data_IF_208121096532
#
_entry.id   IF_208121096532
#
_cell.length_a   1.000
_cell.length_b   1.000
_cell.length_c   1.000
_cell.angle_alpha   90.00
_cell.angle_beta   90.00
_cell.angle_gamma   90.00
#
_symmetry.space_group_name_H-M   'P 1'
#
loop_
_entity.id
_entity.type
_entity.pdbx_description
1 polymer ?
#
# COMPACT_ATOMS: atom_id res chain seq x y z
N UNK A 1 -35.12 1.69 -14.97
CA UNK A 1 -35.16 2.99 -14.76
C UNK A 1 -32.81 3.16 -14.35
N UNK A 2 -32.30 3.64 -15.55
CA UNK A 2 -31.00 3.65 -15.28
C UNK A 2 -30.54 5.08 -14.84
N UNK A 3 -29.35 4.90 -13.90
CA UNK A 3 -28.28 6.27 -13.65
C UNK A 3 -28.82 6.79 -15.13
N UNK A 4 -29.14 8.19 -14.39
CA UNK A 4 -29.26 9.53 -15.41
C UNK A 4 -28.37 10.54 -15.07
N UNK A 5 -28.06 10.41 -13.98
CA UNK A 5 -26.47 11.58 -13.55
C UNK A 5 -25.65 11.46 -12.19
N UNK A 6 -25.38 12.34 -11.83
CA UNK A 6 -24.54 11.76 -10.58
C UNK A 6 -26.18 12.64 -9.07
N UNK A 7 -26.07 12.22 -8.07
CA UNK A 7 -26.91 13.01 -7.45
C UNK A 7 -26.16 13.90 -6.20
N UNK A 8 -24.91 13.42 -5.97
CA UNK A 8 -23.75 14.24 -5.02
C UNK A 8 -23.38 15.47 -5.58
N UNK A 9 -22.88 15.41 -7.21
CA UNK A 9 -21.93 16.18 -7.67
C UNK A 9 -23.13 16.44 -9.63
N UNK A 10 -24.01 17.52 -8.96
CA UNK A 10 -24.85 17.71 -10.09
C UNK A 10 -24.45 18.44 -11.58
N UNK A 11 -24.64 18.69 -12.63
CA UNK A 11 -24.54 19.68 -13.83
C UNK A 11 -23.89 20.83 -13.28
N UNK A 12 -25.29 21.27 -12.94
CA UNK A 12 -24.89 22.98 -12.54
C UNK A 12 -24.17 22.75 -11.50
N UNK A 13 -23.63 21.92 -10.38
CA UNK A 13 -22.12 22.39 -9.78
C UNK A 13 -20.81 22.08 -10.74
N UNK A 14 -21.20 21.03 -11.71
CA UNK A 14 -19.86 20.88 -12.70
C UNK A 14 -19.97 22.50 -13.72
N UNK A 15 -20.90 22.93 -14.32
CA UNK A 15 -20.85 24.09 -15.00
C UNK A 15 -20.28 25.29 -13.82
N UNK A 16 -20.98 25.47 -13.04
CA UNK A 16 -20.39 26.33 -11.92
C UNK A 16 -18.84 26.50 -11.70
N UNK A 17 -18.52 25.32 -11.36
CA UNK A 17 -16.90 24.85 -11.01
C UNK A 17 -16.44 25.42 -12.47
N UNK A 18 -16.77 24.91 -13.78
CA UNK A 18 -15.87 25.52 -14.67
C UNK A 18 -15.83 26.86 -15.14
N UNK A 19 -16.91 27.47 -15.38
CA UNK A 19 -17.13 28.81 -15.07
C UNK A 19 -16.47 29.79 -13.75
N UNK A 20 -16.57 28.88 -12.71
CA UNK A 20 -15.46 29.71 -11.77
C UNK A 20 -13.84 30.07 -12.73
N UNK A 21 -13.54 28.42 -12.96
CA UNK A 21 -11.87 28.30 -13.31
C UNK A 21 -11.76 29.15 -14.02
N UNK A 22 -12.54 29.18 -14.82
CA UNK A 22 -12.55 30.00 -16.62
C UNK A 22 -12.76 32.09 -15.71
N UNK A 23 -13.34 32.36 -14.52
CA UNK A 23 -13.41 33.60 -14.38
C UNK A 23 -12.61 34.06 -13.39
N UNK A 24 -11.87 32.88 -12.36
CA UNK A 24 -11.45 33.46 -11.03
C UNK A 24 -10.38 32.25 -10.91
N UNK A 25 -8.77 33.15 -10.65
CA UNK A 25 -7.41 32.72 -10.63
C UNK A 25 -7.42 31.33 -9.40
N UNK A 26 -7.89 31.72 -8.17
CA UNK A 26 -7.94 30.44 -7.15
C UNK A 26 -8.02 29.69 -7.83
N UNK A 27 -9.45 29.64 -8.31
CA UNK A 27 -10.00 28.13 -9.19
C UNK A 27 -9.62 27.79 -10.49
N UNK A 28 -9.15 28.64 -11.12
CA UNK A 28 -8.21 27.82 -11.96
C UNK A 28 -6.93 27.43 -11.77
N UNK A 29 -6.13 27.68 -10.45
CA UNK A 29 -4.78 26.61 -9.68
C UNK A 29 -5.51 25.44 -9.24
N UNK A 30 -6.80 25.48 -8.51
CA UNK A 30 -7.52 24.63 -8.21
C UNK A 30 -7.24 23.57 -9.17
N UNK A 31 -8.18 24.09 -10.07
CA UNK A 31 -8.17 22.72 -11.62
C UNK A 31 -6.60 22.17 -12.00
N UNK A 32 -6.10 23.10 -12.13
CA UNK A 32 -5.03 22.77 -12.72
C UNK A 32 -3.95 22.22 -11.83
N UNK A 33 -4.38 22.21 -10.81
CA UNK A 33 -3.41 21.18 -10.17
C UNK A 33 -3.81 19.81 -10.31
N UNK A 34 -5.27 19.87 -10.00
CA UNK A 34 -6.12 18.64 -10.17
C UNK A 34 -5.25 18.23 -11.56
N UNK A 35 -5.64 18.35 -12.20
CA UNK A 35 -5.36 17.73 -14.17
C UNK A 35 -4.02 17.20 -14.21
N UNK A 36 -2.80 18.19 -12.91
CA UNK A 36 -1.59 17.73 -13.03
C UNK A 36 -1.51 16.53 -12.49
N UNK A 37 -2.39 16.26 -11.21
CA UNK A 37 -2.23 15.49 -10.02
C UNK A 37 -2.78 14.38 -10.82
N UNK A 38 -3.48 14.04 -11.77
CA UNK A 38 -4.25 13.42 -12.45
C UNK A 38 -3.44 12.95 -13.62
N UNK A 39 -2.57 13.47 -13.61
CA UNK A 39 -1.72 13.40 -15.49
C UNK A 39 -0.91 11.90 -15.33
N UNK A 40 -0.21 11.75 -14.15
CA UNK A 40 0.42 10.31 -13.59
C UNK A 40 -0.61 9.13 -13.67
N UNK A 41 -1.93 8.97 -13.79
CA UNK A 41 -2.89 8.27 -14.11
C UNK A 41 -3.15 7.83 -15.43
N UNK A 42 -3.21 9.23 -15.96
CA UNK A 42 -3.51 8.71 -17.41
C UNK A 42 -2.13 8.26 -18.17
N UNK A 43 -1.27 7.98 -17.65
CA UNK A 43 0.10 7.83 -18.40
C UNK A 43 0.48 6.25 -17.74
N UNK A 44 -0.51 5.58 -16.88
CA UNK A 44 -0.27 4.20 -16.27
C UNK A 44 -1.45 3.77 -17.71
N UNK A 45 -0.83 2.53 -18.17
CA UNK A 45 -1.52 1.24 -18.70
C UNK A 45 -2.52 1.10 -17.56
N UNK A 46 -4.05 0.52 -18.48
CA UNK A 46 -5.33 0.40 -18.16
C UNK A 46 -4.52 -0.82 -17.46
N UNK A 47 -3.80 -1.85 -17.65
CA UNK A 47 -3.67 -3.33 -17.27
C UNK A 47 -2.98 -2.73 -15.62
N UNK A 48 -2.07 -1.95 -15.64
CA UNK A 48 -1.44 -2.06 -14.73
C UNK A 48 -2.10 -0.94 -12.99
N UNK A 49 -3.06 -0.29 -14.27
CA UNK A 49 -4.09 0.27 -13.10
C UNK A 49 -4.81 -1.12 -12.38
N UNK A 50 -5.37 -1.64 -12.99
CA UNK A 50 -6.55 -2.92 -12.68
C UNK A 50 -5.43 -4.05 -11.87
N UNK A 51 -3.66 -3.65 -12.00
CA UNK A 51 -3.29 -4.66 -11.33
C UNK A 51 -3.01 -3.86 -9.71
N UNK A 52 -3.08 -2.73 -9.63
CA UNK A 52 -3.39 -1.75 -8.28
C UNK A 52 -4.27 -2.43 -7.39
N UNK A 53 -5.57 -3.16 -8.13
CA UNK A 53 -6.89 -3.60 -7.03
C UNK A 53 -6.87 -5.20 -6.76
N UNK A 54 -6.10 -5.54 -5.60
CA UNK A 54 -6.24 -7.26 -5.32
C UNK A 54 -7.13 -7.43 -5.19
N UNK A 55 -7.40 -9.04 -5.72
CA UNK A 55 -8.61 -9.64 -5.11
C UNK A 55 -8.76 -10.26 -3.37
N UNK A 56 -9.85 -10.24 -3.01
CA UNK A 56 -9.87 -10.22 -1.65
C UNK A 56 -9.56 -11.56 -0.53
N UNK A 57 -8.66 -12.15 -1.32
CA UNK A 57 -7.98 -13.43 -1.02
C UNK A 57 -6.54 -12.43 -0.13
N UNK A 58 -6.32 -11.52 -0.31
CA UNK A 58 -5.17 -10.86 -0.01
C UNK A 58 -5.50 -9.68 1.26
N UNK A 59 -5.17 -9.81 2.52
CA UNK A 59 -5.94 -9.59 3.55
C UNK A 59 -5.71 -8.17 3.62
N UNK A 60 -6.22 -7.39 4.42
CA UNK A 60 -6.52 -5.86 4.50
C UNK A 60 -6.03 -5.78 6.19
N UNK A 61 -5.49 -4.59 6.78
CA UNK A 61 -5.33 -4.29 8.02
C UNK A 61 -5.61 -2.61 8.13
N UNK A 62 -5.50 -2.34 9.43
CA UNK A 62 -5.31 -0.92 9.95
C UNK A 62 -3.96 -0.35 10.43
N UNK A 63 -3.32 -1.64 10.87
CA UNK A 63 -2.20 -1.68 11.63
C UNK A 63 -0.79 -2.79 11.46
N UNK A 64 0.38 -2.80 11.48
CA UNK A 64 0.97 -3.86 10.81
C UNK A 64 1.31 -4.97 12.19
N UNK A 65 1.00 -4.12 13.09
CA UNK A 65 1.16 -4.74 14.23
C UNK A 65 0.22 -4.60 15.23
N UNK A 66 -0.27 -5.59 16.25
CA UNK A 66 -1.49 -5.38 17.34
C UNK A 66 -0.69 -6.16 18.42
N UNK A 67 0.00 -5.77 19.31
CA UNK A 67 0.46 -6.09 21.02
C UNK A 67 -1.02 -6.13 21.81
N UNK A 68 -1.35 -7.57 21.67
CA UNK A 68 -2.82 -7.96 22.48
C UNK A 68 -2.27 -7.48 24.31
N UNK A 69 -3.25 -6.96 24.48
CA UNK A 69 -3.42 -5.89 25.80
C UNK A 69 -2.86 -4.59 25.51
N UNK A 70 -2.69 -4.47 24.92
CA UNK A 70 -1.99 -2.73 25.00
C UNK A 70 -2.47 -1.33 23.84
N UNK A 71 -2.85 -0.71 23.91
CA UNK A 71 -2.60 0.97 23.07
C UNK A 71 -2.00 0.67 21.71
N UNK A 72 -0.92 -0.11 21.81
CA UNK A 72 0.04 0.48 20.49
C UNK A 72 0.03 -0.23 19.19
N UNK A 73 -0.27 0.39 18.77
CA UNK A 73 -0.87 -0.18 17.13
C UNK A 73 0.10 -0.07 16.10
N UNK A 74 1.36 1.04 16.32
CA UNK A 74 1.85 1.63 15.14
C UNK A 74 3.41 0.80 15.69
N UNK A 75 3.92 0.33 15.30
CA UNK A 75 5.66 -0.15 15.85
C UNK A 75 6.16 -0.30 14.67
N UNK A 76 7.61 -0.64 14.67
CA UNK A 76 8.45 -0.61 13.43
C UNK A 76 9.42 -1.44 14.25
N UNK A 77 9.65 -2.77 13.20
CA UNK A 77 10.48 -3.47 14.00
C UNK A 77 11.81 -3.74 13.98
N UNK A 78 12.33 -2.01 13.72
CA UNK A 78 13.41 -2.03 13.58
C UNK A 78 14.07 -0.96 15.05
N UNK A 79 12.95 0.18 15.29
CA UNK A 79 13.19 1.17 15.72
C UNK A 79 11.80 1.06 16.99
N UNK A 80 11.05 -0.12 17.10
CA UNK A 80 10.00 0.15 17.67
C UNK A 80 9.02 1.06 18.21
N UNK A 81 9.03 1.53 19.32
CA UNK A 81 8.06 3.16 19.54
C UNK A 81 8.52 4.43 18.97
N UNK A 82 9.88 3.81 18.31
CA UNK A 82 10.41 4.84 17.82
C UNK A 82 9.62 5.64 16.52
N UNK A 83 8.74 5.00 16.24
CA UNK A 83 7.63 5.35 14.88
C UNK A 83 6.48 5.96 15.86
N UNK A 84 6.24 6.18 16.81
CA UNK A 84 4.92 6.34 17.33
C UNK A 84 5.06 8.10 17.44
N UNK A 85 5.51 9.00 17.05
CA UNK A 85 5.39 10.50 17.28
C UNK A 85 5.06 10.95 15.86
N UNK A 86 5.05 9.77 15.23
CA UNK A 86 4.36 10.14 13.71
C UNK A 86 3.45 10.11 13.59
N UNK A 87 2.75 9.48 14.60
CA UNK A 87 0.62 9.53 14.07
C UNK A 87 0.20 8.41 14.36
N UNK A 88 -1.11 8.19 14.47
CA UNK A 88 -1.79 6.47 14.51
C UNK A 88 -1.24 6.06 13.03
N UNK A 89 -1.06 6.46 11.79
CA UNK A 89 -0.92 5.46 10.69
C UNK A 89 0.31 6.31 9.94
N UNK A 90 1.30 5.99 10.81
CA UNK A 90 2.83 6.56 10.34
C UNK A 90 3.76 6.25 8.89
N UNK A 91 3.25 5.47 8.68
CA UNK A 91 3.87 4.28 7.74
C UNK A 91 3.71 5.01 6.42
N UNK A 92 4.84 5.43 6.02
CA UNK A 92 4.91 6.23 4.21
C UNK A 92 4.97 5.12 3.19
N UNK A 93 4.40 5.15 2.45
CA UNK A 93 4.37 4.51 1.17
C UNK A 93 4.32 5.60 -0.16
N UNK A 94 5.13 4.68 -1.29
CA UNK A 94 4.39 5.43 -2.46
C UNK A 94 4.38 4.42 -4.07
N UNK A 95 3.41 3.95 -4.31
CA UNK A 95 2.61 2.91 -4.71
C UNK A 95 3.02 2.62 -6.39
N UNK A 96 4.04 4.06 -6.69
CA UNK A 96 4.44 3.88 -7.72
C UNK A 96 5.98 3.70 -8.02
N UNK A 97 6.41 4.13 -6.76
CA UNK A 97 8.22 4.35 -7.24
C UNK A 97 8.49 3.31 -6.74
N UNK A 98 7.61 2.63 -5.32
CA UNK A 98 7.97 1.75 -4.38
C UNK A 98 7.19 0.57 -3.35
N UNK A 99 6.03 0.12 -4.88
CA UNK A 99 5.15 -0.61 -4.97
C UNK A 99 5.48 -2.13 -3.58
N UNK A 100 4.32 -2.24 -2.97
CA UNK A 100 4.34 -3.28 -2.02
C UNK A 100 5.29 -3.05 -0.92
N UNK A 101 6.11 -1.58 -0.78
CA UNK A 101 7.28 -1.20 0.41
C UNK A 101 6.54 -0.64 0.96
N UNK A 102 6.37 -0.34 2.79
CA UNK A 102 6.20 0.62 3.41
C UNK A 102 7.84 0.99 4.24
N UNK A 103 7.69 2.43 4.71
CA UNK A 103 9.09 3.13 4.83
C UNK A 103 8.79 3.95 6.47
N UNK A 104 9.45 3.55 7.06
CA UNK A 104 9.30 4.04 8.47
C UNK A 104 9.80 5.44 8.71
N UNK A 105 9.05 6.12 9.11
CA UNK A 105 9.40 7.57 9.03
C UNK A 105 10.34 8.12 9.68
N UNK A 106 10.50 7.43 10.77
CA UNK A 106 11.68 7.46 11.91
C UNK A 106 13.16 7.48 11.62
N UNK A 107 13.04 5.87 11.24
CA UNK A 107 14.44 5.38 10.82
C UNK A 107 14.50 5.10 9.14
N UNK A 108 13.57 5.12 8.70
CA UNK A 108 13.61 5.13 6.98
C UNK A 108 14.22 4.10 6.68
N UNK A 109 13.36 2.58 7.23
CA UNK A 109 13.58 1.74 6.77
C UNK A 109 12.64 0.87 6.23
N UNK A 110 12.50 -0.06 4.93
CA UNK A 110 11.55 -0.34 4.54
C UNK A 110 11.11 -2.17 4.72
N UNK A 111 9.62 -1.89 4.72
CA UNK A 111 9.49 -3.29 4.60
C UNK A 111 8.22 -3.86 3.93
N UNK A 112 8.02 -4.68 3.55
CA UNK A 112 9.22 -6.49 4.11
C UNK A 112 10.35 -6.03 3.41
N UNK A 113 10.94 -7.15 3.74
CA UNK A 113 12.21 -6.95 3.83
C UNK A 113 12.28 -8.07 2.34
N UNK A 114 11.74 -8.84 1.60
CA UNK A 114 11.17 -9.73 0.15
C UNK A 114 10.88 -8.71 -0.81
N UNK A 115 11.32 -9.05 -2.25
CA UNK A 115 10.30 -8.53 -3.10
C UNK A 115 8.68 -9.20 -2.83
N UNK A 116 7.84 -8.62 -2.24
CA UNK A 116 6.42 -9.52 -2.31
C UNK A 116 6.01 -8.60 -3.88
N UNK A 117 6.24 -7.87 -4.81
CA UNK A 117 5.32 -7.95 -5.51
C UNK A 117 5.70 -9.22 -6.69
N UNK A 118 7.11 -9.69 -6.82
CA UNK A 118 7.61 -11.05 -7.72
C UNK A 118 7.11 -12.08 -6.84
N UNK A 119 6.63 -12.40 -5.40
CA UNK A 119 6.37 -13.10 -5.07
C UNK A 119 4.13 -13.33 -5.12
N UNK A 120 3.48 -12.06 -5.54
CA UNK A 120 1.87 -11.38 -5.24
C UNK A 120 2.28 -11.90 -6.81
N UNK A 121 3.01 -11.32 -7.81
CA UNK A 121 2.45 -12.54 -9.61
C UNK A 121 2.57 -13.42 -9.28
N UNK A 122 3.44 -14.22 -8.77
CA UNK A 122 3.84 -16.09 -8.66
C UNK A 122 2.31 -17.14 -8.38
N UNK A 123 2.00 -15.86 -7.32
CA UNK A 123 0.80 -16.82 -6.45
C UNK A 123 -0.58 -16.32 -7.28
N UNK A 124 -0.74 -15.78 -8.44
CA UNK A 124 -2.15 -15.76 -8.75
C UNK A 124 -2.47 -17.04 -9.72
N UNK A 125 -3.57 -17.38 -9.51
CA UNK A 125 -4.14 -18.19 -10.24
C UNK A 125 -4.76 -17.53 -11.54
N UNK A 126 -5.04 -18.38 -12.45
CA UNK A 126 -5.45 -18.49 -13.97
C UNK A 126 -6.64 -17.39 -13.90
N UNK A 127 -7.24 -17.00 -13.08
CA UNK A 127 -8.35 -16.23 -13.33
C UNK A 127 -7.65 -14.36 -12.29
N UNK A 128 -6.63 -14.53 -12.39
CA UNK A 128 -5.41 -12.95 -11.39
C UNK A 128 -6.28 -12.79 -9.46
N UNK A 129 -6.52 -14.17 -9.22
CA UNK A 129 -6.58 -13.89 -7.94
C UNK A 129 -5.55 -14.76 -7.14
N UNK A 130 -5.23 -14.08 -6.12
CA UNK A 130 -4.00 -14.33 -5.01
C UNK A 130 -4.32 -15.13 -4.24
N UNK A 131 -3.50 -16.94 -4.45
CA UNK A 131 -3.67 -17.76 -3.49
C UNK A 131 -2.35 -18.25 -2.53
N UNK A 132 -3.22 -17.81 -1.07
CA UNK A 132 -2.34 -18.03 -0.11
C UNK A 132 -1.38 -19.23 -0.38
N UNK A 133 0.02 -19.40 -0.41
CA UNK A 133 1.15 -20.09 -0.39
C UNK A 133 1.17 -20.83 -1.29
N UNK A 134 0.94 -20.24 -2.68
CA UNK A 134 1.04 -20.93 -4.15
C UNK A 134 2.04 -20.16 -4.92
N UNK A 135 2.33 -19.08 -4.03
CA UNK A 135 3.97 -18.46 -5.02
C UNK A 135 4.66 -19.02 -4.57
N UNK A 136 6.12 -18.80 -5.64
CA UNK A 136 7.40 -19.44 -5.87
C UNK A 136 7.76 -19.16 -4.04
N UNK A 137 7.87 -19.97 -2.88
CA UNK A 137 8.82 -19.48 -1.98
C UNK A 137 10.18 -19.54 -2.22
N UNK A 138 11.16 -19.83 -3.39
CA UNK A 138 11.95 -18.45 -3.52
C UNK A 138 12.44 -17.34 -3.58
N UNK A 139 11.01 -16.62 -3.50
CA UNK A 139 11.22 -15.15 -3.35
C UNK A 139 10.75 -15.02 -1.68
N UNK A 140 10.64 -15.76 -0.90
CA UNK A 140 10.14 -15.40 0.71
C UNK A 140 11.44 -15.80 1.35
N UNK A 141 12.16 -14.50 0.85
CA UNK A 141 13.39 -14.26 1.70
C UNK A 141 14.11 -12.55 2.02
N UNK A 142 15.08 -12.36 2.67
CA UNK A 142 15.55 -11.02 2.95
C UNK A 142 16.04 -10.47 1.75
N UNK A 143 15.45 -9.59 0.78
CA UNK A 143 16.42 -9.68 -0.36
C UNK A 143 17.91 -8.57 -0.36
N UNK A 144 17.82 -8.12 1.27
CA UNK A 144 19.62 -7.27 1.53
C UNK A 144 20.27 -8.52 2.60
N UNK A 145 19.62 -10.14 2.33
CA UNK A 145 20.54 -10.98 3.19
C UNK A 145 19.99 -12.44 2.32
N UNK A 146 20.10 -12.41 1.00
CA UNK A 146 19.98 -13.43 0.20
C UNK A 146 20.80 -14.60 0.40
N UNK A 147 21.65 -15.04 1.24
CA UNK A 147 22.43 -16.19 1.87
C UNK A 147 21.24 -16.65 2.53
N UNK A 148 21.46 -18.35 2.58
CA UNK A 148 19.88 -19.04 3.78
C UNK A 148 20.60 -19.58 4.80
N UNK A 149 22.11 -18.85 4.92
CA UNK A 149 22.60 -19.24 6.33
C UNK A 149 22.95 -17.58 6.80
N UNK A 150 22.65 -16.64 6.59
CA UNK A 150 22.24 -15.34 7.23
C UNK A 150 21.53 -15.58 8.03
N UNK A 151 21.53 -14.95 9.48
CA UNK A 151 21.01 -15.01 10.15
C UNK A 151 19.45 -14.09 10.00
N UNK A 152 19.71 -13.48 9.06
CA UNK A 152 18.59 -12.28 8.97
C UNK A 152 17.93 -12.72 7.55
N UNK A 153 18.08 -13.41 6.88
CA UNK A 153 17.62 -14.17 5.57
C UNK A 153 15.84 -14.35 5.79
N UNK A 154 15.84 -14.63 7.00
CA UNK A 154 14.10 -14.76 7.53
C UNK A 154 13.16 -13.61 7.82
N UNK A 155 14.27 -12.53 8.03
CA UNK A 155 14.07 -10.81 8.91
C UNK A 155 13.24 -10.31 8.20
N UNK A 156 12.00 -9.87 8.80
CA UNK A 156 10.93 -9.37 8.04
C UNK A 156 10.64 -9.47 6.98
N UNK A 157 10.32 -10.76 6.30
CA UNK A 157 9.90 -11.33 5.07
C UNK A 157 8.00 -11.71 5.63
N UNK A 158 7.57 -11.23 4.48
CA UNK A 158 6.23 -11.35 4.45
C UNK A 158 5.21 -12.05 3.00
N UNK A 159 4.77 -12.69 3.62
CA UNK A 159 4.28 -13.77 2.28
C UNK A 159 2.31 -13.43 2.11
N UNK A 160 1.79 -11.91 2.35
CA UNK A 160 1.01 -11.22 2.00
C UNK A 160 0.14 -11.80 3.33
N UNK A 161 0.62 -12.12 4.64
CA UNK A 161 -0.36 -12.90 5.57
C UNK A 161 0.89 -11.94 6.92
N UNK A 162 1.47 -11.64 6.66
CA UNK A 162 2.51 -10.97 7.75
C UNK A 162 3.77 -12.00 8.14
N UNK A 163 4.23 -11.85 8.50
CA UNK A 163 5.86 -11.95 9.51
C UNK A 163 5.68 -12.07 10.76
N UNK A 164 6.10 -13.50 11.25
CA UNK A 164 6.09 -13.38 12.94
C UNK A 164 7.77 -13.49 12.88
N UNK A 165 7.87 -12.59 14.13
CA UNK A 165 9.14 -12.07 14.78
C UNK A 165 9.15 -13.50 16.07
N UNK A 166 10.11 -13.43 16.58
CA UNK A 166 10.57 -14.57 17.21
C UNK A 166 10.00 -14.43 19.00
N UNK A 167 9.24 -13.24 19.22
CA UNK A 167 7.99 -13.29 20.11
C UNK A 167 7.27 -13.67 20.17
N UNK A 168 7.19 -14.51 18.70
CA UNK A 168 5.48 -14.69 18.21
C UNK A 168 4.50 -13.54 18.22
N UNK A 169 5.13 -12.07 17.97
CA UNK A 169 4.46 -10.95 17.20
C UNK A 169 3.85 -11.02 15.58
N UNK A 170 2.88 -11.26 15.44
CA UNK A 170 2.78 -10.70 13.74
C UNK A 170 3.09 -9.22 13.54
N UNK A 171 3.24 -9.25 12.31
CA UNK A 171 3.70 -8.15 11.17
C UNK A 171 3.31 -8.04 9.81
N UNK A 172 2.16 -7.55 9.70
CA UNK A 172 1.29 -7.81 8.41
C UNK A 172 1.71 -6.51 7.87
N UNK A 173 2.71 -6.07 7.02
CA UNK A 173 3.14 -5.16 6.24
C UNK A 173 2.59 -4.77 4.83
N UNK A 174 2.14 -6.14 4.67
CA UNK A 174 2.02 -6.33 2.90
C UNK A 174 0.24 -5.85 3.07
N UNK A 175 -0.58 -6.34 4.30
CA UNK A 175 -2.19 -6.14 4.82
C UNK A 175 -2.29 -4.80 4.80
N UNK A 176 -1.69 -4.09 5.77
CA UNK A 176 -1.14 -2.80 5.44
C UNK A 176 -1.14 -2.38 4.35
N UNK A 177 -0.57 -2.10 3.83
CA UNK A 177 0.01 -1.75 2.54
C UNK A 177 -1.81 -2.11 1.58
N UNK A 178 -1.58 -2.88 2.00
CA UNK A 178 -3.59 -2.88 0.41
C UNK A 178 -4.42 -3.01 0.88
N UNK A 179 -4.93 -1.67 2.33
CA UNK A 179 -6.01 -0.87 2.45
C UNK A 179 -6.14 0.19 2.23
N UNK A 180 -4.59 0.55 1.75
CA UNK A 180 -4.47 2.42 1.66
C UNK A 180 -4.04 2.63 -0.06
#
# INVERSE_FOLDING_TARGET
>A
MGKTGSLTVTAKMRANAQANAAKFEWARKERDSAVAAAQRWLQTPDHDLWMLVTSQALPRTIHTTLIRGTNRTALCPKCREGIIPFGNYPWKMDTLKRPWKLECPNCHDLFPKNDFWAYYLSALDAHGKFQRGQGDPKLLFNSEHPDPKDPLHKYAVDDGYGWMDEKGERWAFVAYYNSW
#
